data_IF_605869675343
#
_entry.id   IF_605869675343
#
_cell.length_a   1.000
_cell.length_b   1.000
_cell.length_c   1.000
_cell.angle_alpha   90.00
_cell.angle_beta   90.00
_cell.angle_gamma   90.00
#
_symmetry.space_group_name_H-M   'P 1'
#
loop_
_entity.id
_entity.type
_entity.pdbx_description
1 polymer ?
#
# COMPACT_ATOMS: atom_id res chain seq x y z
N UNK A 1 16.88 -15.23 -1.14
CA UNK A 1 16.63 -14.25 -1.31
C UNK A 1 18.13 -13.80 -2.43
N UNK A 2 17.90 -13.47 -3.46
CA UNK A 2 19.16 -12.90 -4.32
C UNK A 2 19.17 -11.32 -3.89
N UNK A 3 20.30 -11.05 -3.11
CA UNK A 3 20.76 -8.97 -3.16
C UNK A 3 20.95 -9.16 -4.33
N UNK A 4 20.34 -7.79 -4.60
CA UNK A 4 20.71 -7.27 -6.00
C UNK A 4 21.18 -6.03 -5.55
N UNK A 5 22.42 -6.06 -6.50
CA UNK A 5 23.42 -4.77 -6.15
C UNK A 5 22.71 -3.16 -6.67
N UNK A 6 22.52 -2.43 -5.38
CA UNK A 6 21.49 -0.89 -4.74
C UNK A 6 19.77 -1.22 -4.78
N UNK A 7 19.85 -2.43 -4.10
CA UNK A 7 18.57 -2.39 -3.53
C UNK A 7 18.35 -2.70 -2.21
N UNK A 8 18.33 -1.49 -1.54
CA UNK A 8 17.94 -1.63 -0.06
C UNK A 8 16.35 -2.19 0.10
N UNK A 9 16.02 -3.10 1.06
CA UNK A 9 15.00 -3.48 1.68
C UNK A 9 14.99 -3.01 3.23
N UNK A 10 14.13 -1.61 3.51
CA UNK A 10 13.81 -1.25 5.10
C UNK A 10 12.45 -2.01 5.77
N UNK A 11 12.52 -2.52 6.08
CA UNK A 11 11.89 -3.57 7.17
C UNK A 11 11.35 -2.42 8.14
N UNK A 12 10.39 -2.56 8.70
CA UNK A 12 10.22 -2.06 9.96
C UNK A 12 8.89 -2.79 10.53
N UNK A 13 9.81 -3.57 11.64
CA UNK A 13 8.93 -5.03 12.51
C UNK A 13 7.60 -4.54 13.01
N UNK A 14 7.98 -3.47 13.90
CA UNK A 14 6.61 -2.99 14.20
C UNK A 14 5.28 -2.70 13.52
N UNK A 15 5.63 -2.28 12.43
CA UNK A 15 4.46 -2.42 11.16
C UNK A 15 4.28 -3.40 10.52
N UNK A 16 5.09 -4.85 9.63
CA UNK A 16 5.60 -5.45 9.48
C UNK A 16 4.62 -6.52 9.84
N UNK A 17 4.73 -6.91 11.11
CA UNK A 17 3.62 -7.42 11.84
C UNK A 17 1.91 -7.46 11.65
N UNK A 18 1.24 -7.46 10.52
CA UNK A 18 -0.15 -7.34 10.40
C UNK A 18 -0.70 -8.97 10.40
N UNK A 19 0.25 -9.59 10.42
CA UNK A 19 -0.45 -11.37 10.13
C UNK A 19 -1.25 -11.28 11.29
N UNK A 20 -0.57 -11.42 12.42
CA UNK A 20 -1.28 -11.33 13.51
C UNK A 20 -2.78 -10.62 14.04
N UNK A 21 -3.28 -9.54 13.07
CA UNK A 21 -4.32 -8.90 13.22
C UNK A 21 -5.64 -9.30 11.81
N UNK A 22 -4.68 -9.61 11.00
CA UNK A 22 -5.83 -10.10 9.57
C UNK A 22 -6.57 -11.11 10.04
N UNK A 23 -7.73 -11.01 10.33
CA UNK A 23 -8.90 -11.82 9.90
C UNK A 23 -9.02 -12.32 9.23
N UNK A 24 -9.47 -13.64 9.20
CA UNK A 24 -9.25 -14.74 8.51
C UNK A 24 -10.17 -14.36 7.15
N UNK A 25 -9.86 -14.02 5.93
CA UNK A 25 -10.22 -13.50 5.15
C UNK A 25 -11.24 -14.70 4.01
N UNK A 26 -10.86 -16.05 4.58
CA UNK A 26 -12.04 -16.93 3.78
C UNK A 26 -13.04 -17.39 4.53
N UNK A 27 -13.24 -16.62 6.00
CA UNK A 27 -14.63 -16.98 7.02
C UNK A 27 -15.06 -15.55 6.84
N UNK A 28 -14.82 -14.97 6.73
CA UNK A 28 -15.45 -13.55 7.07
C UNK A 28 -15.69 -12.55 5.82
N UNK A 29 -16.74 -11.84 5.64
CA UNK A 29 -16.93 -11.11 4.29
C UNK A 29 -15.67 -9.89 4.11
N UNK A 30 -16.02 -10.09 2.52
CA UNK A 30 -14.57 -8.96 2.48
C UNK A 30 -15.27 -7.50 3.01
N UNK A 31 -16.19 -7.07 2.82
CA UNK A 31 -16.41 -5.35 3.77
C UNK A 31 -15.56 -5.31 5.45
N UNK A 32 -15.94 -6.52 5.94
CA UNK A 32 -15.37 -6.40 7.27
C UNK A 32 -13.92 -6.62 7.63
N UNK A 33 -13.42 -7.63 6.77
CA UNK A 33 -11.91 -7.57 6.45
C UNK A 33 -11.21 -6.36 6.01
N UNK A 34 -11.56 -5.19 4.87
CA UNK A 34 -11.24 -4.03 4.56
C UNK A 34 -11.63 -3.38 5.71
N UNK A 35 -13.07 -2.90 6.58
CA UNK A 35 -13.64 -2.21 7.44
C UNK A 35 -12.18 -2.56 8.77
N UNK A 36 -11.68 -3.47 9.10
CA UNK A 36 -10.82 -4.01 9.82
C UNK A 36 -9.63 -3.60 9.77
N UNK A 37 -9.19 -3.32 8.38
CA UNK A 37 -8.07 -3.08 7.84
C UNK A 37 -7.72 -1.19 7.90
N UNK A 38 -8.66 -0.71 7.44
CA UNK A 38 -9.04 0.58 7.24
C UNK A 38 -8.75 0.98 9.06
N UNK A 39 -9.63 0.42 9.63
CA UNK A 39 -9.58 0.78 11.29
C UNK A 39 -7.76 0.82 12.11
N UNK A 40 -7.58 -0.07 11.62
CA UNK A 40 -5.59 -0.05 11.68
C UNK A 40 -4.79 1.02 11.34
N UNK A 41 -5.16 1.11 9.95
CA UNK A 41 -4.47 2.08 9.27
C UNK A 41 -3.77 3.27 10.15
N UNK A 42 -4.40 3.91 10.75
CA UNK A 42 -3.85 5.40 11.60
C UNK A 42 -2.77 5.14 12.46
N UNK A 43 -3.25 4.01 13.26
CA UNK A 43 -1.78 3.62 14.24
C UNK A 43 -1.20 2.97 13.50
N UNK A 44 -0.81 2.11 12.60
CA UNK A 44 0.49 1.82 11.50
C UNK A 44 1.11 2.37 10.64
N UNK A 45 0.35 3.77 10.03
CA UNK A 45 0.93 4.86 9.67
C UNK A 45 1.95 5.40 10.52
N UNK A 46 0.64 5.96 11.80
CA UNK A 46 1.72 6.77 12.73
C UNK A 46 3.13 6.11 13.44
N UNK A 47 2.96 4.98 13.21
CA UNK A 47 4.32 4.38 13.57
C UNK A 47 5.45 4.18 12.71
N UNK A 48 4.95 3.58 11.52
CA UNK A 48 5.95 3.76 10.46
C UNK A 48 6.44 5.03 10.18
N UNK A 49 5.74 6.11 9.99
CA UNK A 49 6.13 7.55 9.59
C UNK A 49 7.34 8.28 11.08
N UNK A 50 6.94 7.76 12.29
CA UNK A 50 7.97 8.11 13.60
C UNK A 50 9.22 6.82 13.67
N UNK A 51 9.08 6.01 12.52
CA UNK A 51 10.13 5.22 12.87
C UNK A 51 11.63 5.88 12.38
N UNK A 52 13.09 5.34 12.89
CA UNK A 52 13.50 5.96 12.69
C UNK A 52 14.49 5.92 11.74
N UNK A 53 14.26 4.36 10.68
CA UNK A 53 14.33 3.97 9.17
C UNK A 53 13.86 5.16 8.18
N UNK A 54 12.50 5.42 8.41
CA UNK A 54 11.61 6.49 7.41
C UNK A 54 12.07 8.11 7.74
N UNK A 55 12.90 7.78 9.31
CA UNK A 55 13.19 9.54 8.80
C UNK A 55 14.61 9.79 8.65
N UNK A 56 15.56 8.73 8.64
CA UNK A 56 16.87 8.95 8.11
C UNK A 56 16.54 9.02 6.85
N UNK A 57 15.61 8.25 6.28
CA UNK A 57 15.55 8.68 4.34
C UNK A 57 15.66 10.09 3.84
N UNK A 58 15.18 10.91 5.04
CA UNK A 58 15.34 12.61 4.70
C UNK A 58 16.72 13.10 4.93
N UNK A 59 17.57 12.35 4.66
CA UNK A 59 19.17 12.47 4.70
C UNK A 59 18.84 12.07 2.79
N UNK A 60 18.53 11.55 2.28
CA UNK A 60 18.68 11.09 1.46
C UNK A 60 18.56 11.89 -0.02
N UNK A 61 18.84 11.60 -1.12
CA UNK A 61 18.19 12.37 -2.64
C UNK A 61 18.04 11.06 -2.85
N UNK A 62 16.36 11.40 -3.49
CA UNK A 62 15.60 10.98 -4.65
C UNK A 62 15.26 11.47 -5.89
N UNK A 63 15.17 10.45 -6.82
CA UNK A 63 14.52 11.71 -7.97
C UNK A 63 13.07 11.22 -8.35
N UNK A 64 12.50 9.94 -7.46
CA UNK A 64 11.15 9.41 -7.52
C UNK A 64 10.97 9.02 -6.37
N UNK A 65 9.54 8.83 -5.83
CA UNK A 65 9.25 7.91 -5.22
C UNK A 65 7.67 7.13 -5.67
N UNK A 66 7.94 5.95 -5.50
CA UNK A 66 6.86 5.17 -5.93
C UNK A 66 6.19 4.92 -4.48
N UNK A 67 4.81 5.37 -4.79
CA UNK A 67 4.06 5.17 -3.26
C UNK A 67 2.92 3.88 -4.10
N UNK A 68 2.19 2.93 -2.83
CA UNK A 68 1.66 1.89 -2.42
C UNK A 68 0.15 3.01 -2.85
N UNK A 69 -0.74 2.51 -3.84
CA UNK A 69 -1.99 3.65 -3.69
C UNK A 69 -2.91 2.94 -2.67
N UNK A 70 -2.62 1.99 -2.00
CA UNK A 70 -3.14 1.42 -0.83
C UNK A 70 -2.55 1.25 0.69
N UNK A 71 -3.31 2.38 1.34
CA UNK A 71 -3.01 2.81 2.67
C UNK A 71 -1.83 3.28 3.00
N UNK A 72 -1.47 4.37 2.11
CA UNK A 72 -0.03 5.07 2.25
C UNK A 72 -0.31 6.14 2.32
N UNK A 73 -1.61 6.95 2.07
CA UNK A 73 -1.68 8.70 2.43
C UNK A 73 -0.78 9.29 2.75
N UNK A 74 -0.53 8.18 4.02
CA UNK A 74 0.00 9.54 5.56
C UNK A 74 1.43 9.48 5.24
N UNK A 75 2.01 9.01 4.02
CA UNK A 75 3.39 9.47 3.39
C UNK A 75 3.79 10.45 2.71
N UNK A 76 1.98 11.40 2.03
CA UNK A 76 1.97 12.49 1.03
C UNK A 76 3.00 13.83 1.82
N UNK A 77 3.01 13.92 3.31
CA UNK A 77 3.43 15.34 4.09
C UNK A 77 4.99 14.61 4.04
N UNK A 78 5.52 13.32 4.13
CA UNK A 78 6.72 13.27 3.71
C UNK A 78 7.38 13.71 2.53
N UNK A 79 6.61 13.18 1.61
CA UNK A 79 7.38 13.27 0.40
C UNK A 79 7.31 14.49 -0.57
N UNK A 80 6.35 15.16 -0.21
CA UNK A 80 5.92 17.04 0.38
C UNK A 80 7.53 17.40 0.95
N UNK A 81 7.78 17.05 1.84
CA UNK A 81 9.05 17.32 2.64
C UNK A 81 9.88 17.12 1.68
N UNK A 82 10.32 15.81 1.11
CA UNK A 82 11.81 15.37 0.65
C UNK A 82 11.66 16.84 -0.75
N UNK A 83 10.56 16.74 -1.53
CA UNK A 83 10.87 18.05 -2.50
C UNK A 83 10.76 17.14 -4.03
N UNK A 84 10.44 15.99 -3.84
CA UNK A 84 10.83 14.75 -4.94
C UNK A 84 9.23 14.70 -5.51
N UNK A 85 9.31 14.08 -6.93
CA UNK A 85 7.99 13.49 -7.75
C UNK A 85 7.69 12.15 -7.00
N UNK A 86 5.83 12.09 -7.19
CA UNK A 86 5.75 10.55 -6.63
C UNK A 86 4.99 10.01 -7.37
N UNK A 87 5.19 8.63 -7.73
CA UNK A 87 3.62 8.17 -8.16
C UNK A 87 3.22 6.64 -7.88
N UNK A 88 1.78 7.10 -7.86
CA UNK A 88 1.32 5.74 -7.16
C UNK A 88 1.58 4.57 -8.20
N UNK A 89 1.60 3.15 -7.37
CA UNK A 89 1.66 1.83 -8.27
C UNK A 89 0.10 1.49 -7.41
N UNK A 90 -0.42 0.74 -8.32
CA UNK A 90 -1.14 -0.47 -7.93
C UNK A 90 -1.02 -1.72 -7.89
N UNK A 91 -0.50 -2.22 -6.59
CA UNK A 91 0.38 -3.39 -6.25
C UNK A 91 -0.30 -4.77 -6.51
N UNK A 92 -1.48 -4.88 -6.98
CA UNK A 92 -2.79 -5.70 -7.55
C UNK A 92 -3.16 -5.89 -8.89
N UNK A 93 -4.05 -6.97 -9.50
CA UNK A 93 -4.82 -7.05 -10.62
C UNK A 93 -5.31 -5.28 -10.39
N UNK A 94 -5.85 -4.82 -11.65
CA UNK A 94 -6.42 -3.61 -11.82
C UNK A 94 -8.52 -3.50 -11.86
N UNK A 95 -8.48 -2.80 -11.07
CA UNK A 95 -10.27 -2.56 -10.49
C UNK A 95 -10.94 -2.33 -11.77
N UNK A 96 -12.35 -2.64 -11.69
CA UNK A 96 -13.04 -2.28 -13.05
C UNK A 96 -12.80 -1.32 -13.75
N UNK A 97 -12.90 -0.27 -12.95
CA UNK A 97 -12.60 1.01 -13.92
C UNK A 97 -11.65 1.20 -13.95
N UNK A 98 -10.61 0.82 -13.56
CA UNK A 98 -8.72 1.33 -14.44
C UNK A 98 -8.81 -0.11 -15.47
N UNK A 99 -9.02 -1.07 -15.52
CA UNK A 99 -9.41 -1.86 -16.41
C UNK A 99 -9.83 -1.13 -17.87
N UNK A 100 -11.20 -0.62 -17.76
CA UNK A 100 -11.29 0.71 -18.89
C UNK A 100 -11.06 1.51 -19.20
N UNK A 101 -10.43 1.88 -18.52
CA UNK A 101 -9.36 2.80 -18.06
C UNK A 101 -8.16 2.77 -19.04
N UNK A 102 -7.67 1.56 -19.22
CA UNK A 102 -6.60 1.01 -19.60
C UNK A 102 -7.29 0.02 -20.96
N UNK A 103 -8.39 0.28 -21.33
CA UNK A 103 -8.65 -0.62 -22.18
C UNK A 103 -8.88 -2.22 -22.23
N UNK A 104 -8.70 -2.30 -21.61
CA UNK A 104 -8.89 -3.79 -20.99
C UNK A 104 -10.05 -4.55 -20.61
N UNK A 105 -10.00 -5.91 -22.07
CA UNK A 105 -11.60 -6.38 -22.13
C UNK A 105 -11.59 -7.04 -21.07
N UNK A 106 -12.71 -6.73 -19.78
CA UNK A 106 -13.30 -7.78 -19.07
C UNK A 106 -14.30 -7.62 -19.52
N UNK A 107 -14.38 -9.27 -18.31
CA UNK A 107 -15.75 -10.02 -18.75
C UNK A 107 -16.43 -10.62 -17.42
N UNK A 108 -18.08 -9.69 -17.44
CA UNK A 108 -18.71 -9.20 -15.98
C UNK A 108 -19.54 -10.42 -15.72
N UNK A 109 -19.46 -11.66 -16.53
CA UNK A 109 -20.14 -12.98 -15.81
C UNK A 109 -18.66 -13.57 -15.16
N UNK A 110 -17.48 -13.51 -14.95
CA UNK A 110 -16.82 -13.77 -14.18
C UNK A 110 -15.78 -12.93 -13.51
N UNK A 111 -15.56 -11.59 -13.48
CA UNK A 111 -14.96 -11.23 -12.54
C UNK A 111 -16.22 -10.59 -11.12
N UNK A 112 -15.97 -10.80 -10.07
CA UNK A 112 -16.98 -10.42 -9.31
C UNK A 112 -17.38 -8.62 -9.17
N UNK A 113 -18.42 -8.36 -8.61
CA UNK A 113 -18.76 -7.01 -8.43
C UNK A 113 -17.93 -6.77 -6.90
N UNK A 114 -17.31 -6.01 -6.70
CA UNK A 114 -17.04 -5.60 -5.74
C UNK A 114 -18.16 -4.78 -4.77
N UNK A 115 -18.80 -4.16 -5.38
CA UNK A 115 -20.36 -3.50 -4.46
C UNK A 115 -21.12 -4.65 -4.11
N UNK A 116 -21.45 -5.47 -4.58
CA UNK A 116 -22.66 -6.62 -4.53
C UNK A 116 -22.27 -7.75 -3.99
N UNK A 117 -21.15 -8.13 -3.56
CA UNK A 117 -20.42 -9.26 -3.13
C UNK A 117 -20.38 -8.75 -1.32
#
# INVERSE_FOLDING_TARGET
SKTRPNIEEVYIPEVDDLSSKFINPFTTSFSSVFMSLVSLMPEYCGKALHSKEIQALEKEKFDLVFMSIFMNECFYPFVDKLQVPYMHMFQNALHESMCDMAGNPQFPSVVPNFLLD
#
